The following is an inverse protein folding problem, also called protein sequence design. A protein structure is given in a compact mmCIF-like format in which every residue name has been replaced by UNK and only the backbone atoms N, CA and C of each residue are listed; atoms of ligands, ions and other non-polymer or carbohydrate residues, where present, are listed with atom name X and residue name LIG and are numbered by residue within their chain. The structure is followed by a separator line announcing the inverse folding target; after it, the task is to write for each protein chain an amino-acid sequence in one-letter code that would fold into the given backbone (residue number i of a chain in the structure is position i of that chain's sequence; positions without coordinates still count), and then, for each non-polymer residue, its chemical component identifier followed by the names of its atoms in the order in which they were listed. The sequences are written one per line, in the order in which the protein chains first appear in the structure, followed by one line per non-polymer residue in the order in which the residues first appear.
data_IF_932048552705
#
_entry.id   IF_932048552705
#
_cell.length_a   1.000
_cell.length_b   1.000
_cell.length_c   1.000
_cell.angle_alpha   90.00
_cell.angle_beta   90.00
_cell.angle_gamma   90.00
#
_symmetry.space_group_name_H-M   'P 1'
#
loop_
_entity.id
_entity.type
_entity.pdbx_description
1 polymer ?
#
# COMPACT_ATOMS: atom_id res chain seq x y z
N UNK A 1 10.73 11.64 27.30
CA UNK A 1 10.02 10.73 25.97
C UNK A 1 9.37 11.49 25.22
N UNK A 2 9.72 12.28 24.19
CA UNK A 2 8.59 12.96 23.50
C UNK A 2 7.53 12.70 22.81
N UNK A 3 6.26 12.73 23.38
CA UNK A 3 5.12 12.29 22.32
C UNK A 3 5.28 12.87 20.98
N UNK A 4 5.77 11.88 20.28
CA UNK A 4 5.90 12.24 18.62
C UNK A 4 6.51 11.51 17.68
N UNK A 5 7.50 10.38 18.09
CA UNK A 5 8.37 9.50 16.76
C UNK A 5 7.49 8.69 16.37
N UNK A 6 6.75 8.76 15.50
CA UNK A 6 6.19 7.89 14.69
C UNK A 6 7.09 7.18 14.15
N UNK A 7 7.94 5.81 13.91
CA UNK A 7 8.29 5.44 12.68
C UNK A 7 7.44 5.26 11.26
N UNK A 8 8.12 6.07 9.95
CA UNK A 8 7.83 6.10 8.95
C UNK A 8 8.11 5.03 8.10
N UNK A 9 7.58 4.22 6.96
CA UNK A 9 8.14 3.22 6.23
C UNK A 9 7.70 3.78 4.90
N UNK A 10 8.42 3.80 3.68
CA UNK A 10 7.66 4.55 2.27
C UNK A 10 8.23 3.35 1.28
N UNK A 11 7.88 2.98 0.58
CA UNK A 11 7.98 1.80 -0.43
C UNK A 11 7.71 2.50 -1.87
N UNK A 12 8.29 2.95 -2.88
CA UNK A 12 8.08 3.41 -4.35
C UNK A 12 8.16 1.97 -5.01
N UNK A 13 7.31 1.78 -6.02
CA UNK A 13 7.12 1.19 -6.96
C UNK A 13 7.54 1.50 -8.56
N UNK A 14 8.23 1.54 -9.42
CA UNK A 14 8.14 2.14 -10.63
C UNK A 14 6.98 1.45 -11.66
N UNK A 15 5.65 2.09 -11.47
CA UNK A 15 4.84 1.74 -12.83
C UNK A 15 5.04 2.22 -13.80
N UNK A 16 4.83 1.75 -15.22
CA UNK A 16 4.99 2.01 -16.70
C UNK A 16 4.34 3.23 -16.93
N UNK A 17 4.78 4.21 -18.12
CA UNK A 17 4.73 5.35 -18.16
C UNK A 17 2.98 5.11 -18.96
N UNK A 18 2.64 6.62 -18.78
CA UNK A 18 1.12 6.94 -18.39
C UNK A 18 0.66 7.24 -20.04
N UNK A 19 0.84 6.07 -20.46
CA UNK A 19 0.43 6.21 -22.49
C UNK A 19 -0.21 4.91 -22.37
N UNK A 20 -0.46 4.34 -22.15
CA UNK A 20 -1.12 2.70 -22.11
C UNK A 20 -2.51 2.28 -21.62
N UNK A 21 -3.40 1.12 -22.01
CA UNK A 21 -4.42 1.19 -21.29
C UNK A 21 -4.52 0.55 -19.76
N UNK A 22 -3.02 0.60 -18.97
CA UNK A 22 -2.71 0.08 -17.99
C UNK A 22 -2.74 1.03 -16.84
N UNK A 23 -3.73 2.26 -17.13
CA UNK A 23 -3.62 3.25 -16.15
C UNK A 23 -5.11 2.32 -15.23
N UNK A 24 -6.40 2.02 -16.14
CA UNK A 24 -7.31 1.49 -14.90
C UNK A 24 -7.09 0.03 -14.81
N UNK A 25 -6.37 -0.57 -14.52
CA UNK A 25 -5.90 -1.83 -13.56
C UNK A 25 -4.65 -1.09 -12.30
N UNK A 26 -4.19 -0.25 -12.73
CA UNK A 26 -3.26 0.22 -11.53
C UNK A 26 -4.02 1.29 -10.90
N UNK A 27 -5.26 1.78 -11.12
CA UNK A 27 -6.12 2.50 -10.18
C UNK A 27 -6.64 1.75 -9.34
N UNK A 28 -7.18 0.45 -10.16
CA UNK A 28 -8.13 -0.60 -9.30
C UNK A 28 -7.40 -1.19 -8.39
N UNK A 29 -5.93 -1.58 -8.28
CA UNK A 29 -4.54 -2.18 -7.74
C UNK A 29 -4.96 -1.13 -6.41
N UNK A 30 -4.16 0.30 -7.01
CA UNK A 30 -4.28 1.39 -5.53
C UNK A 30 -5.29 1.15 -4.55
N UNK A 31 -6.48 0.83 -5.14
CA UNK A 31 -7.75 0.56 -4.45
C UNK A 31 -8.37 -0.94 -3.40
N UNK A 32 -7.42 -1.83 -4.16
CA UNK A 32 -7.90 -2.90 -3.37
C UNK A 32 -6.60 -3.24 -2.42
N UNK A 33 -5.16 -2.57 -2.95
CA UNK A 33 -4.30 -2.56 -1.70
C UNK A 33 -4.93 -1.36 -0.55
N UNK A 34 -5.38 -0.31 -1.20
CA UNK A 34 -5.99 0.73 -0.37
C UNK A 34 -5.43 1.64 0.40
N UNK A 35 -6.17 2.02 2.06
CA UNK A 35 -5.63 2.76 2.98
C UNK A 35 -6.14 2.67 4.11
N UNK A 36 -5.96 3.25 5.37
CA UNK A 36 -6.39 3.14 6.48
C UNK A 36 -7.86 3.61 6.71
N UNK A 37 -8.30 4.26 5.18
CA UNK A 37 -9.81 4.69 5.26
C UNK A 37 -10.97 3.50 4.84
N UNK A 38 -10.25 2.47 4.07
CA UNK A 38 -11.18 1.37 3.90
C UNK A 38 -10.65 -0.02 4.59
N UNK A 39 -11.28 -0.17 5.28
CA UNK A 39 -11.38 -1.14 6.04
C UNK A 39 -11.11 -2.91 5.46
N UNK A 40 -11.48 -3.01 4.09
CA UNK A 40 -11.47 -3.55 3.36
C UNK A 40 -10.37 -4.42 2.76
N UNK A 41 -9.62 -3.30 2.49
CA UNK A 41 -8.15 -3.30 1.75
C UNK A 41 -7.50 -4.02 2.54
N UNK A 42 -6.27 -4.68 1.44
CA UNK A 42 -5.36 -5.75 1.85
C UNK A 42 -4.33 -5.47 3.02
N UNK A 43 -4.30 -4.26 2.96
CA UNK A 43 -2.76 -3.18 3.58
C UNK A 43 -3.66 -3.32 4.73
N UNK A 44 -4.83 -2.92 4.86
CA UNK A 44 -5.31 -2.24 6.10
C UNK A 44 -5.70 -3.81 7.27
N UNK A 45 -5.87 -4.85 6.24
CA UNK A 45 -6.07 -6.23 7.18
C UNK A 45 -4.45 -6.37 8.07
N UNK A 46 -3.96 -6.72 7.05
CA UNK A 46 -2.67 -7.12 6.70
C UNK A 46 -1.55 -6.11 8.31
N UNK A 47 -1.72 -4.45 8.07
CA UNK A 47 -0.57 -3.29 9.03
C UNK A 47 -1.93 -3.20 10.21
N UNK A 48 -3.09 -3.15 10.26
CA UNK A 48 -4.07 -2.14 10.94
C UNK A 48 -4.81 -2.83 11.69
N UNK A 49 -4.71 -4.29 11.37
CA UNK A 49 -5.72 -5.16 12.23
C UNK A 49 -4.62 -5.61 13.14
N UNK A 50 -3.62 -6.21 12.36
CA UNK A 50 -2.13 -6.76 12.89
C UNK A 50 -1.45 -6.03 14.53
N UNK A 51 -2.05 -5.04 14.23
CA UNK A 51 -1.57 -3.84 15.29
C UNK A 51 -0.37 -3.01 14.73
N UNK A 52 0.04 -3.45 13.54
CA UNK A 52 1.62 -3.06 13.23
C UNK A 52 2.05 -1.57 12.82
N UNK A 53 0.76 -1.20 11.88
CA UNK A 53 0.41 0.80 11.47
C UNK A 53 -0.62 1.14 12.55
N UNK A 54 -0.50 2.50 12.75
CA UNK A 54 -1.43 3.53 13.02
C UNK A 54 -2.18 3.76 11.84
N UNK A 55 -1.31 3.79 10.65
CA UNK A 55 -1.89 4.34 9.43
C UNK A 55 -1.25 3.88 7.82
N UNK A 56 -1.82 3.49 7.08
CA UNK A 56 -1.23 3.40 5.59
C UNK A 56 -2.23 4.22 4.67
N UNK A 57 -0.85 4.53 3.68
CA UNK A 57 -2.16 5.11 2.61
C UNK A 57 -0.72 4.81 1.63
N UNK A 58 -1.47 4.01 0.39
CA UNK A 58 -1.26 3.73 -1.02
C UNK A 58 -1.46 4.72 -1.70
N UNK A 59 -1.28 5.76 -2.52
CA UNK A 59 -1.27 6.27 -3.64
C UNK A 59 -0.84 6.14 -4.97
N UNK A 60 -1.39 6.58 -6.26
CA UNK A 60 -0.69 6.39 -7.57
C UNK A 60 -0.59 7.91 -7.64
N UNK A 61 0.38 8.14 -8.72
CA UNK A 61 0.98 9.50 -8.80
C UNK A 61 0.89 9.97 -10.46
N UNK A 62 -0.30 10.18 -10.97
CA UNK A 62 -0.74 10.63 -12.71
C UNK A 62 -0.01 11.37 -13.48
N UNK A 63 1.41 11.47 -12.92
CA UNK A 63 2.48 11.77 -13.93
C UNK A 63 2.97 11.81 -14.91
N UNK A 64 3.05 12.51 -16.34
CA UNK A 64 3.19 12.35 -17.62
C UNK A 64 4.59 11.46 -17.73
N UNK A 65 5.37 11.38 -16.70
CA UNK A 65 6.65 11.19 -16.80
C UNK A 65 6.31 9.33 -15.72
N UNK A 66 7.45 8.62 -15.72
CA UNK A 66 7.15 7.00 -15.33
C UNK A 66 6.31 6.98 -13.92
N UNK A 67 4.83 7.14 -14.16
CA UNK A 67 4.30 6.89 -12.64
C UNK A 67 4.81 5.96 -11.78
N UNK A 68 4.62 6.61 -10.33
CA UNK A 68 5.27 6.18 -9.19
C UNK A 68 3.86 5.66 -8.62
N UNK A 69 3.81 4.27 -7.95
CA UNK A 69 3.28 4.27 -7.05
C UNK A 69 3.64 3.73 -5.75
N UNK A 70 3.31 4.87 -4.15
CA UNK A 70 3.57 4.74 -3.43
C UNK A 70 2.59 4.33 -2.14
N UNK A 71 3.52 3.51 -1.45
CA UNK A 71 2.82 2.54 -0.08
C UNK A 71 3.85 3.85 0.85
N UNK A 72 2.73 4.27 2.08
CA UNK A 72 3.54 4.47 3.16
C UNK A 72 2.88 4.15 4.23
N UNK A 73 3.32 3.33 4.81
CA UNK A 73 2.83 2.85 6.53
C UNK A 73 3.31 4.02 7.65
N UNK A 74 2.68 4.72 9.09
CA UNK A 74 2.96 4.96 10.14
C UNK A 74 2.44 4.04 11.34
N UNK A 75 3.98 3.51 11.52
CA UNK A 75 3.97 2.14 12.26
C UNK A 75 3.56 2.50 13.75
N UNK A 76 3.55 1.22 14.66
CA UNK A 76 2.80 1.90 15.99
C UNK A 76 4.18 1.76 16.65
N UNK A 77 4.56 2.55 18.31
CA UNK A 77 5.92 2.07 19.41
C UNK A 77 5.76 0.84 19.09
N UNK A 78 7.56 0.72 18.83
CA UNK A 78 8.06 -0.76 18.94
C UNK A 78 8.32 -1.35 17.74
N UNK A 79 7.20 -1.12 17.04
CA UNK A 79 7.38 -2.04 15.72
C UNK A 79 8.37 -1.89 15.00
N UNK A 80 9.21 -3.24 14.56
CA UNK A 80 10.38 -3.09 13.47
C UNK A 80 9.92 -2.53 12.22
N UNK A 81 10.57 -1.42 11.32
CA UNK A 81 10.38 -1.19 10.24
C UNK A 81 10.39 -1.79 8.86
N UNK A 82 11.11 -2.77 9.54
CA UNK A 82 11.63 -4.16 8.34
C UNK A 82 11.02 -5.18 8.54
N UNK A 83 9.89 -5.55 9.41
CA UNK A 83 8.76 -6.29 9.54
C UNK A 83 7.54 -5.77 8.27
N UNK A 84 7.36 -4.15 8.56
CA UNK A 84 6.60 -3.73 7.68
C UNK A 84 6.87 -3.29 6.30
N UNK A 85 7.98 -3.27 5.99
CA UNK A 85 8.52 -3.38 5.12
C UNK A 85 8.21 -4.85 4.18
N UNK A 86 8.58 -5.99 4.78
CA UNK A 86 8.48 -7.38 4.43
C UNK A 86 7.26 -7.29 4.15
N UNK A 87 6.23 -7.15 5.09
CA UNK A 87 4.66 -7.09 4.67
C UNK A 87 3.75 -6.10 3.71
N UNK A 88 4.74 -5.29 3.37
CA UNK A 88 4.13 -4.71 2.07
C UNK A 88 4.71 -5.15 0.44
N UNK A 89 5.59 -5.62 1.02
CA UNK A 89 6.05 -6.71 -0.33
C UNK A 89 5.52 -7.54 -0.99
N UNK A 90 4.90 -8.48 0.59
CA UNK A 90 4.65 -9.64 0.41
C UNK A 90 3.42 -9.44 -0.34
N UNK A 91 2.37 -8.46 0.63
CA UNK A 91 1.12 -7.88 0.38
C UNK A 91 1.12 -7.65 -1.33
N UNK A 92 1.78 -6.93 -1.60
CA UNK A 92 2.01 -6.53 -3.55
C UNK A 92 2.56 -7.88 -4.22
N UNK A 93 3.25 -8.43 -3.73
CA UNK A 93 3.83 -10.10 -4.23
C UNK A 93 2.65 -11.07 -4.58
N UNK A 94 2.09 -10.92 -3.66
CA UNK A 94 0.51 -11.85 -3.78
C UNK A 94 -0.59 -11.05 -4.76
N UNK A 95 -0.77 -9.82 -4.53
CA UNK A 95 -1.52 -9.18 -5.83
C UNK A 95 -0.93 -9.65 -7.42
N UNK A 96 0.18 -9.88 -7.42
CA UNK A 96 1.15 -10.54 -8.81
C UNK A 96 0.53 -11.69 -8.95
N UNK A 97 0.20 -12.84 -8.19
CA UNK A 97 0.36 -14.07 -7.97
C UNK A 97 -1.33 -14.97 -7.54
N UNK A 98 -1.93 -13.85 -7.32
CA UNK A 98 -3.81 -14.28 -6.72
C UNK A 98 -4.72 -13.71 -7.54
N UNK A 99 -5.41 -14.25 -7.78
CA UNK A 99 -6.91 -13.43 -8.57
C UNK A 99 -7.29 -12.88 -7.41
N UNK A 100 -7.63 -11.80 -8.00
CA UNK A 100 -8.40 -10.60 -7.16
C UNK A 100 -10.12 -11.14 -7.36
N UNK A 101 -10.38 -10.81 -6.24
CA UNK A 101 -11.86 -11.44 -6.12
C UNK A 101 -13.01 -10.50 -6.35
N UNK A 102 -13.86 -10.84 -7.34
CA UNK A 102 -15.38 -10.26 -7.40
C UNK A 102 -15.62 -8.74 -6.19
N UNK A 103 -15.24 -9.21 -4.83
CA UNK A 103 -15.78 -8.76 -3.89
C UNK A 103 -14.67 -7.72 -3.33
N UNK A 104 -13.29 -7.70 -4.19
CA UNK A 104 -12.09 -6.63 -4.14
C UNK A 104 -12.57 -5.92 -4.96
N UNK A 105 -13.40 -6.01 -6.52
CA UNK A 105 -13.61 -5.38 -7.77
C UNK A 105 -14.76 -4.45 -7.51
N UNK A 106 -16.15 -5.02 -6.52
CA UNK A 106 -17.71 -4.13 -6.35
C UNK A 106 -17.46 -3.18 -5.92
#
# INVERSE_FOLDING_TARGET
MFPGDLCRVWVGHRTPSSRHELHYPLNVISHILGGSHDRGSRLYKSLIDTGLAMDVACRHDELKDPALMIIAATLTPETDPAQVEQVILNELARLGQEEVSEAELA
#
